data_IF_320079862762
#
_entry.id   IF_320079862762
#
_cell.length_a   1.000
_cell.length_b   1.000
_cell.length_c   1.000
_cell.angle_alpha   90.00
_cell.angle_beta   90.00
_cell.angle_gamma   90.00
#
_symmetry.space_group_name_H-M   'P 1'
#
loop_
_entity.id
_entity.type
_entity.pdbx_description
1 polymer ?
#
# COMPACT_ATOMS: atom_id res chain seq x y z
N UNK A 1 -2.57 15.07 -10.11
CA UNK A 1 -2.48 15.67 -8.77
C UNK A 1 -1.68 17.01 -8.68
N UNK A 2 -2.48 17.87 -7.70
CA UNK A 2 -1.88 19.10 -8.03
C UNK A 2 -0.81 19.99 -6.27
N UNK A 3 -0.01 19.52 -6.27
CA UNK A 3 1.00 20.24 -5.64
C UNK A 3 1.47 21.50 -5.38
N UNK A 4 1.62 22.29 -4.34
CA UNK A 4 2.01 23.64 -4.71
C UNK A 4 3.35 23.79 -3.60
N UNK A 5 4.28 24.50 -4.31
CA UNK A 5 4.92 25.28 -3.74
C UNK A 5 4.59 26.48 -2.26
N UNK A 6 5.22 26.50 -1.19
CA UNK A 6 4.62 27.22 -0.02
C UNK A 6 6.00 27.25 0.59
N UNK A 7 5.85 28.67 1.23
CA UNK A 7 6.68 28.80 1.96
C UNK A 7 6.88 29.09 3.57
N UNK A 8 7.66 28.44 4.31
CA UNK A 8 7.48 28.29 5.51
C UNK A 8 8.63 28.63 6.42
N UNK A 9 8.81 29.51 7.40
CA UNK A 9 10.17 29.73 8.09
C UNK A 9 11.19 29.16 7.31
N UNK A 10 11.40 30.08 6.38
CA UNK A 10 12.58 30.86 5.48
C UNK A 10 12.59 29.59 4.69
N UNK A 11 11.99 28.58 4.78
CA UNK A 11 12.18 27.19 3.38
C UNK A 11 10.69 27.06 2.44
N UNK A 12 10.88 26.32 1.30
CA UNK A 12 10.07 25.75 1.18
C UNK A 12 9.70 24.54 1.26
N UNK A 13 8.20 24.54 1.14
CA UNK A 13 7.51 23.14 1.15
C UNK A 13 6.31 22.61 0.20
N UNK A 14 6.81 21.63 -0.59
CA UNK A 14 5.86 20.92 -0.76
C UNK A 14 4.43 20.93 -0.05
N UNK A 15 3.73 21.03 -0.62
CA UNK A 15 1.83 21.22 -0.01
C UNK A 15 0.56 20.30 -1.20
N UNK A 16 0.45 19.37 -0.94
CA UNK A 16 -0.87 18.98 -1.43
C UNK A 16 -1.83 18.54 -0.95
N UNK A 17 -3.13 19.19 -1.33
CA UNK A 17 -4.30 18.66 -0.70
C UNK A 17 -5.02 17.43 -1.18
N UNK A 18 -5.59 17.14 -0.24
CA UNK A 18 -5.86 15.40 -0.72
C UNK A 18 -7.53 15.27 -0.07
N UNK A 19 -8.34 14.43 -0.68
CA UNK A 19 -9.09 13.78 0.51
C UNK A 19 -9.08 12.49 0.63
N UNK A 20 -9.05 12.56 2.09
CA UNK A 20 -8.91 10.62 2.48
C UNK A 20 -9.96 9.74 2.32
N UNK A 21 -9.70 8.46 2.79
CA UNK A 21 -10.83 7.72 2.37
C UNK A 21 -12.41 7.90 2.82
N UNK A 22 -12.59 8.44 3.74
CA UNK A 22 -13.49 9.02 4.47
C UNK A 22 -13.95 10.31 3.88
N UNK A 23 -13.73 11.14 2.95
CA UNK A 23 -13.87 12.33 2.06
C UNK A 23 -13.10 13.20 2.53
N UNK A 24 -12.72 13.34 3.72
CA UNK A 24 -12.43 14.73 4.56
C UNK A 24 -11.56 15.11 3.71
N UNK A 25 -11.49 16.76 3.40
CA UNK A 25 -10.11 17.27 3.11
C UNK A 25 -8.95 17.15 4.24
N UNK A 26 -7.83 16.33 3.13
CA UNK A 26 -6.31 17.03 4.43
C UNK A 26 -5.41 17.46 3.26
N UNK A 27 -4.14 17.82 4.30
CA UNK A 27 -3.55 18.62 3.35
C UNK A 27 -1.90 18.21 4.34
N UNK A 28 -1.26 17.63 3.12
CA UNK A 28 0.45 17.35 3.46
C UNK A 28 1.11 18.57 3.10
N UNK A 29 2.26 18.36 4.07
CA UNK A 29 2.86 19.44 4.24
C UNK A 29 4.54 18.79 4.01
N UNK A 30 5.61 19.23 3.26
CA UNK A 30 6.75 18.12 2.75
C UNK A 30 7.76 19.09 2.50
N UNK A 31 9.25 19.00 3.60
CA UNK A 31 9.98 19.77 3.37
C UNK A 31 10.81 19.48 2.21
N UNK A 32 11.45 20.68 1.57
CA UNK A 32 12.65 20.45 0.45
C UNK A 32 13.72 20.63 1.15
N UNK A 33 13.53 21.12 2.22
CA UNK A 33 15.14 21.98 3.59
C UNK A 33 15.33 22.79 2.27
N UNK A 34 15.24 23.28 1.43
CA UNK A 34 15.95 24.13 0.71
C UNK A 34 15.26 25.40 1.23
N UNK A 35 16.34 26.54 1.26
CA UNK A 35 15.83 28.22 1.45
C UNK A 35 15.71 28.98 0.55
N UNK A 36 14.63 29.61 1.01
CA UNK A 36 13.93 30.44 0.13
C UNK A 36 15.11 31.28 -1.07
N UNK A 37 16.38 31.63 0.01
CA UNK A 37 16.86 32.89 -1.18
C UNK A 37 17.83 31.80 -1.87
N UNK A 38 17.60 32.35 -3.13
CA UNK A 38 18.02 31.89 -5.00
C UNK A 38 17.75 30.29 -4.82
N UNK A 39 16.75 29.20 -4.43
CA UNK A 39 16.40 28.07 -4.29
C UNK A 39 15.20 27.82 -5.48
N UNK A 40 14.66 28.88 -5.44
CA UNK A 40 13.14 28.90 -6.48
C UNK A 40 13.41 28.01 -7.35
N UNK A 41 14.04 27.81 -8.38
CA UNK A 41 14.37 26.58 -9.06
C UNK A 41 14.22 25.22 -8.93
N UNK A 42 15.12 24.89 -7.79
CA UNK A 42 15.54 24.00 -7.16
C UNK A 42 13.84 23.04 -6.80
N UNK A 43 13.22 24.34 -6.12
CA UNK A 43 12.07 23.89 -5.27
C UNK A 43 10.93 23.44 -6.68
N UNK A 44 11.09 24.29 -7.20
CA UNK A 44 9.81 24.06 -8.15
C UNK A 44 10.25 22.49 -9.38
N UNK A 45 11.73 22.39 -9.26
CA UNK A 45 11.68 20.77 -9.88
C UNK A 45 11.66 19.57 -9.01
N UNK A 46 11.99 19.65 -7.51
CA UNK A 46 11.25 19.05 -6.34
C UNK A 46 9.88 18.91 -6.48
N UNK A 47 9.05 19.98 -6.97
CA UNK A 47 8.01 20.06 -7.09
C UNK A 47 7.14 18.96 -8.07
N UNK A 48 8.43 19.58 -9.24
CA UNK A 48 7.82 18.73 -10.53
C UNK A 48 7.89 16.89 -10.51
N UNK A 49 9.02 16.61 -10.21
CA UNK A 49 9.57 15.38 -9.32
C UNK A 49 8.73 14.59 -8.46
N UNK A 50 8.00 15.55 -7.06
CA UNK A 50 7.45 14.95 -6.50
C UNK A 50 5.88 14.48 -7.34
N UNK A 51 5.24 15.34 -7.97
CA UNK A 51 4.30 15.50 -8.67
C UNK A 51 4.40 14.06 -9.72
N UNK A 52 4.99 13.47 -10.55
CA UNK A 52 5.65 12.91 -11.34
C UNK A 52 5.52 11.46 -10.71
N UNK A 53 5.93 11.06 -9.14
CA UNK A 53 6.25 10.01 -8.95
C UNK A 53 4.95 9.72 -7.96
N UNK A 54 4.29 10.65 -7.60
CA UNK A 54 2.77 10.59 -6.98
C UNK A 54 1.52 10.96 -7.59
N UNK A 55 1.79 10.86 -9.15
CA UNK A 55 0.91 11.07 -10.23
C UNK A 55 -0.11 9.71 -10.87
N UNK A 56 0.66 8.39 -9.90
CA UNK A 56 0.20 6.97 -10.08
C UNK A 56 -0.55 6.61 -8.84
N UNK A 57 -0.26 7.64 -7.80
CA UNK A 57 -0.67 6.98 -6.60
C UNK A 57 -1.84 7.84 -5.94
N UNK A 58 -3.17 7.40 -5.24
CA UNK A 58 -4.26 7.68 -4.76
C UNK A 58 -3.89 8.58 -3.20
N UNK A 59 -3.31 9.68 -2.83
CA UNK A 59 -2.77 10.43 -1.61
C UNK A 59 -4.00 9.81 -0.38
N UNK A 60 -5.26 9.21 -0.57
CA UNK A 60 -5.80 8.65 0.48
C UNK A 60 -5.98 8.23 0.89
N UNK A 61 -4.98 7.11 0.64
CA UNK A 61 -4.41 5.96 0.74
C UNK A 61 -2.75 6.05 1.46
N UNK A 62 -2.03 7.00 1.33
CA UNK A 62 -0.45 6.92 1.47
C UNK A 62 -0.21 7.03 2.82
N UNK A 63 -1.66 6.98 4.01
CA UNK A 63 -1.23 6.41 5.33
C UNK A 63 -1.82 5.19 5.59
N UNK A 64 -2.79 4.32 4.83
CA UNK A 64 -3.48 3.72 4.98
C UNK A 64 -2.44 1.97 5.20
N UNK A 65 -2.58 1.44 6.23
CA UNK A 65 -2.22 0.41 6.48
C UNK A 65 -2.59 -1.03 5.72
N UNK A 66 -1.37 -1.62 5.07
CA UNK A 66 -2.42 -2.70 4.25
C UNK A 66 -2.78 -3.57 4.98
N UNK A 67 -2.72 -3.90 6.41
CA UNK A 67 -4.18 -4.87 7.07
C UNK A 67 -5.50 -4.07 6.66
N UNK A 68 -5.92 -3.27 6.92
CA UNK A 68 -6.71 -2.03 7.23
C UNK A 68 -7.32 -2.04 5.42
N UNK A 69 -6.56 -1.76 4.39
CA UNK A 69 -7.11 -1.94 3.08
C UNK A 69 -7.39 -3.48 2.84
N UNK A 70 -6.93 -4.61 3.24
CA UNK A 70 -7.28 -5.86 2.99
C UNK A 70 -8.96 -5.89 3.67
N UNK A 71 -9.16 -5.48 4.73
CA UNK A 71 -10.19 -5.67 5.57
C UNK A 71 -11.18 -5.09 4.41
N UNK A 72 -11.05 -3.96 4.02
CA UNK A 72 -11.91 -3.18 2.95
C UNK A 72 -12.60 -4.10 1.81
N UNK A 73 -11.27 -3.85 1.10
CA UNK A 73 -11.23 -4.52 0.11
C UNK A 73 -11.94 -5.52 -0.34
N UNK A 74 -12.16 -6.89 1.06
CA UNK A 74 -12.54 -7.85 0.87
C UNK A 74 -14.20 -7.69 1.52
N UNK A 75 -14.39 -6.22 1.86
CA UNK A 75 -15.92 -6.09 1.63
C UNK A 75 -16.53 -5.55 0.74
N UNK A 76 -15.52 -4.65 -0.21
CA UNK A 76 -16.29 -4.23 -1.73
C UNK A 76 -16.39 -5.64 -2.38
N UNK A 77 -14.95 -5.86 -2.43
CA UNK A 77 -15.07 -7.51 -3.49
C UNK A 77 -15.90 -8.59 -3.11
N UNK A 78 -16.58 -8.64 -1.46
CA UNK A 78 -17.82 -9.77 -1.43
C UNK A 78 -19.16 -9.45 -2.37
N UNK A 79 -19.23 -8.64 -3.32
CA UNK A 79 -20.23 -8.74 -4.42
C UNK A 79 -20.02 -9.19 -5.52
N UNK A 80 -18.38 -9.62 -5.50
CA UNK A 80 -18.35 -10.07 -7.25
C UNK A 80 -17.71 -11.52 -7.13
N UNK A 81 -17.42 -11.69 -5.77
CA UNK A 81 -17.05 -13.28 -5.35
C UNK A 81 -18.08 -13.84 -4.78
N UNK A 82 -17.67 -15.62 -5.35
CA UNK A 82 -18.74 -16.83 -5.31
C UNK A 82 -18.76 -16.95 -3.43
N UNK A 83 -20.26 -17.28 -2.87
CA UNK A 83 -19.88 -17.66 -1.58
C UNK A 83 -18.68 -18.11 -0.78
N UNK A 84 -19.04 -19.36 -1.61
CA UNK A 84 -17.55 -20.68 -0.84
C UNK A 84 -16.19 -19.89 -1.37
N UNK A 85 -15.46 -19.03 -2.13
CA UNK A 85 -14.33 -18.41 -2.26
C UNK A 85 -14.37 -17.51 -1.13
N UNK A 86 -15.82 -16.56 -0.84
CA UNK A 86 -15.37 -15.50 -0.20
C UNK A 86 -14.92 -15.69 1.30
N UNK A 87 -15.54 -17.79 1.72
CA UNK A 87 -15.73 -17.95 2.91
C UNK A 87 -14.23 -18.39 2.91
N UNK A 88 -13.40 -18.87 2.33
CA UNK A 88 -11.93 -18.93 2.39
C UNK A 88 -10.98 -17.79 2.25
N UNK A 89 -11.35 -16.72 1.45
CA UNK A 89 -10.90 -15.99 1.57
C UNK A 89 -10.94 -15.20 2.93
N UNK A 90 -12.60 -14.58 3.70
CA UNK A 90 -12.43 -14.63 4.83
C UNK A 90 -11.42 -15.28 6.15
N UNK A 91 -11.54 -16.08 5.88
CA UNK A 91 -10.61 -17.55 6.72
C UNK A 91 -8.85 -17.05 6.89
N UNK A 92 -8.87 -16.82 5.76
CA UNK A 92 -7.18 -16.52 5.48
C UNK A 92 -6.97 -15.59 5.77
N UNK A 93 -7.84 -14.57 5.34
CA UNK A 93 -7.46 -12.92 5.66
C UNK A 93 -7.50 -13.08 7.65
N UNK A 94 -8.34 -13.47 8.11
CA UNK A 94 -8.88 -13.27 10.08
C UNK A 94 -7.61 -14.37 10.54
N UNK A 95 -7.08 -15.45 9.60
CA UNK A 95 -6.56 -16.42 10.86
C UNK A 95 -4.97 -16.38 10.55
N UNK A 96 -4.39 -15.81 9.43
CA UNK A 96 -2.93 -15.62 8.75
C UNK A 96 -2.63 -14.47 8.30
N UNK A 97 -3.35 -13.30 6.90
CA UNK A 97 -2.92 -12.42 7.13
C UNK A 97 -2.95 -10.96 7.27
N UNK A 98 -3.98 -11.03 7.91
CA UNK A 98 -3.96 -9.81 9.02
C UNK A 98 -3.46 -9.78 10.44
N UNK A 99 -3.70 -10.43 11.20
CA UNK A 99 -2.85 -10.62 12.42
C UNK A 99 -1.02 -10.40 12.16
N UNK A 100 -0.50 -10.82 11.17
CA UNK A 100 0.63 -10.60 10.41
C UNK A 100 0.82 -9.10 10.26
N UNK A 101 0.04 -8.51 9.20
CA UNK A 101 0.38 -7.40 8.56
C UNK A 101 0.04 -6.39 9.49
N UNK A 102 -0.94 -6.74 10.68
CA UNK A 102 -1.61 -5.61 11.65
C UNK A 102 0.13 -5.34 12.48
N UNK A 103 0.52 -6.41 13.03
CA UNK A 103 2.20 -6.88 13.75
C UNK A 103 3.02 -5.67 13.05
N UNK A 104 3.41 -5.85 11.85
CA UNK A 104 4.28 -5.32 11.42
C UNK A 104 4.10 -3.97 10.61
N UNK A 105 2.78 -3.08 10.59
CA UNK A 105 2.21 -1.95 10.63
C UNK A 105 2.63 -1.21 9.19
N UNK A 106 3.15 -2.54 8.30
CA UNK A 106 3.56 -2.03 6.72
C UNK A 106 2.30 -0.96 6.27
N UNK A 107 2.16 0.25 5.91
CA UNK A 107 1.95 1.12 4.56
C UNK A 107 1.36 -0.12 3.52
N UNK A 108 -0.14 0.34 2.77
CA UNK A 108 -0.05 -0.45 1.61
C UNK A 108 0.91 0.36 0.67
N UNK A 109 1.15 1.54 0.32
CA UNK A 109 2.04 2.80 -0.59
C UNK A 109 3.67 2.08 -0.24
N UNK A 110 3.82 1.38 0.47
CA UNK A 110 5.11 0.99 1.45
C UNK A 110 5.43 -0.36 1.03
N UNK A 111 4.39 -1.26 0.30
CA UNK A 111 4.63 -2.53 0.66
C UNK A 111 5.51 -3.15 -0.77
N UNK A 112 6.49 -3.95 -0.38
CA UNK A 112 7.68 -4.31 -0.81
C UNK A 112 7.51 -6.33 -0.90
N UNK A 113 8.08 -6.39 -2.54
CA UNK A 113 8.36 -7.74 -2.23
C UNK A 113 9.08 -8.67 -0.91
N UNK A 114 10.62 -7.58 -0.12
CA UNK A 114 10.57 -8.64 0.65
C UNK A 114 9.83 -8.80 1.73
N UNK A 115 9.18 -8.22 2.05
CA UNK A 115 7.63 -8.28 3.29
C UNK A 115 6.88 -9.40 2.70
N UNK A 116 6.39 -9.60 2.00
CA UNK A 116 5.19 -10.47 1.43
C UNK A 116 6.56 -12.16 1.42
N UNK A 117 7.83 -11.54 0.99
CA UNK A 117 8.45 -13.13 0.94
C UNK A 117 8.69 -13.20 2.23
N UNK A 118 8.86 -12.02 3.61
CA UNK A 118 8.95 -12.61 4.92
C UNK A 118 7.45 -13.27 5.62
N UNK A 119 6.75 -12.66 5.41
CA UNK A 119 5.35 -13.15 5.05
C UNK A 119 5.10 -14.79 5.22
N UNK A 120 5.99 -14.62 3.95
CA UNK A 120 5.26 -16.87 2.98
C UNK A 120 6.48 -17.13 4.09
N UNK A 121 7.75 -17.05 4.52
CA UNK A 121 8.57 -17.63 5.27
C UNK A 121 7.61 -17.94 6.44
N UNK A 122 7.04 -16.93 7.14
CA UNK A 122 6.73 -17.28 8.71
C UNK A 122 5.58 -17.94 8.48
N UNK A 123 4.93 -18.20 7.75
CA UNK A 123 3.93 -19.07 7.20
C UNK A 123 4.50 -20.76 7.20
N UNK A 124 5.22 -20.22 6.87
CA UNK A 124 6.21 -21.89 6.55
C UNK A 124 6.84 -22.41 7.28
N UNK A 125 7.08 -21.33 8.64
CA UNK A 125 7.99 -22.04 9.94
C UNK A 125 7.19 -22.39 10.66
N UNK A 126 7.96 -23.21 11.48
CA UNK A 126 7.99 -24.36 12.39
C UNK A 126 6.83 -24.45 13.47
N UNK A 127 6.52 -22.49 13.46
CA UNK A 127 5.71 -22.08 14.81
C UNK A 127 4.22 -22.32 13.90
N UNK A 128 4.14 -21.62 12.60
CA UNK A 128 3.11 -22.08 12.09
C UNK A 128 2.54 -23.21 10.71
N UNK A 129 3.80 -23.72 10.52
CA UNK A 129 3.64 -25.41 9.89
C UNK A 129 2.52 -25.26 8.78
N UNK A 130 2.51 -24.17 7.72
CA UNK A 130 1.27 -23.86 6.98
C UNK A 130 2.06 -24.90 5.75
N UNK A 131 1.16 -26.17 5.17
CA UNK A 131 1.45 -26.29 3.51
C UNK A 131 1.96 -24.75 2.60
N UNK A 132 2.64 -25.71 2.29
CA UNK A 132 3.31 -24.81 0.84
C UNK A 132 1.77 -24.57 -0.24
N UNK A 133 0.94 -25.61 -0.33
CA UNK A 133 -0.52 -24.79 -0.50
C UNK A 133 -1.26 -24.09 -0.17
N UNK A 134 -1.53 -23.91 1.21
CA UNK A 134 -1.86 -22.93 2.17
C UNK A 134 -1.30 -21.54 1.93
N UNK A 135 0.02 -21.96 1.40
CA UNK A 135 0.81 -20.35 1.50
C UNK A 135 0.58 -19.44 0.49
N UNK A 136 0.32 -20.54 -0.58
CA UNK A 136 0.29 -20.40 -1.86
C UNK A 136 -1.39 -19.38 -2.06
N UNK A 137 -2.21 -20.01 -1.45
CA UNK A 137 -3.78 -19.43 -0.99
C UNK A 137 -3.72 -17.84 -0.69
N UNK A 138 -2.77 -17.66 0.88
CA UNK A 138 -2.80 -16.40 1.41
C UNK A 138 -1.86 -15.35 0.23
N UNK A 139 -1.08 -15.95 -0.65
CA UNK A 139 -0.69 -15.19 -1.81
C UNK A 139 -1.70 -14.84 -2.92
N UNK A 140 -2.94 -15.55 -3.14
CA UNK A 140 -3.63 -15.34 -4.07
C UNK A 140 -4.61 -14.75 -3.62
N UNK A 141 -5.04 -14.44 -2.19
CA UNK A 141 -5.80 -13.25 -1.99
C UNK A 141 -4.95 -12.11 -1.62
N UNK A 142 -3.81 -12.00 -1.25
CA UNK A 142 -2.70 -10.53 -1.60
C UNK A 142 -2.56 -10.26 -3.07
N UNK A 143 -2.41 -11.18 -3.97
CA UNK A 143 -2.24 -10.82 -5.15
C UNK A 143 -3.49 -10.19 -6.05
N UNK A 144 -4.73 -10.30 -5.44
CA UNK A 144 -5.93 -9.91 -5.87
C UNK A 144 -6.05 -8.96 -5.58
N UNK A 145 -6.15 -8.98 -4.23
CA UNK A 145 -6.43 -7.19 -3.64
C UNK A 145 -5.52 -6.06 -4.12
N UNK A 146 -4.33 -6.91 -4.55
CA UNK A 146 -3.10 -5.47 -4.92
C UNK A 146 -3.63 -5.49 -6.72
N UNK A 147 -3.74 -6.08 -7.21
CA UNK A 147 -4.82 -6.02 -8.53
C UNK A 147 -5.46 -5.14 -8.58
N UNK A 148 -6.23 -5.25 -8.10
CA UNK A 148 -7.87 -4.52 -7.59
C UNK A 148 -7.22 -2.50 -7.35
N UNK A 149 -6.23 -2.86 -6.63
CA UNK A 149 -5.75 -1.38 -6.21
C UNK A 149 -4.70 -1.03 -6.97
N UNK A 150 -4.62 -1.84 -7.97
CA UNK A 150 -3.66 -1.12 -9.27
C UNK A 150 -4.71 -0.44 -10.42
N UNK A 151 -5.94 -1.48 -10.24
CA UNK A 151 -7.15 -0.82 -11.41
C UNK A 151 -7.97 -0.05 -10.81
N UNK A 152 -8.03 0.43 -9.44
CA UNK A 152 -8.38 1.73 -8.72
C UNK A 152 -7.54 2.88 -8.64
N UNK A 153 -6.47 2.39 -9.15
CA UNK A 153 -5.31 3.82 -9.24
C UNK A 153 -4.46 4.07 -7.97
N UNK A 154 -4.94 3.10 -6.87
CA UNK A 154 -4.12 3.13 -5.43
C UNK A 154 -2.60 2.90 -5.20
N UNK A 155 -2.27 1.93 -5.97
CA UNK A 155 -1.04 1.50 -6.95
C UNK A 155 -0.40 1.45 -7.75
N UNK A 156 0.91 1.79 -8.05
CA UNK A 156 1.31 1.83 -9.55
C UNK A 156 1.69 0.24 -10.24
N UNK A 157 2.05 -0.74 -8.53
CA UNK A 157 2.43 -2.22 -9.20
C UNK A 157 1.86 -3.03 -7.77
N UNK A 158 2.20 -4.29 -8.67
CA UNK A 158 1.61 -5.15 -7.44
C UNK A 158 2.93 -6.47 -7.00
N UNK A 159 3.62 -6.05 -6.04
CA UNK A 159 5.02 -6.83 -5.53
C UNK A 159 4.72 -7.85 -5.15
N UNK A 160 3.62 -8.17 -5.27
CA UNK A 160 3.15 -10.17 -5.05
C UNK A 160 4.04 -10.72 -6.53
N UNK A 161 3.29 -10.22 -7.02
CA UNK A 161 3.53 -10.81 -8.64
C UNK A 161 4.95 -11.43 -9.02
N UNK A 162 6.07 -10.79 -8.04
CA UNK A 162 7.36 -11.28 -8.16
C UNK A 162 8.17 -11.88 -7.14
N UNK A 163 6.97 -11.95 -6.30
CA UNK A 163 7.37 -12.38 -4.93
C UNK A 163 7.88 -14.11 -4.63
N UNK A 164 8.76 -15.06 -4.68
CA UNK A 164 8.78 -16.01 -4.48
C UNK A 164 8.24 -16.63 -3.15
N UNK A 165 7.37 -17.79 -3.76
CA UNK A 165 6.98 -18.87 -2.77
C UNK A 165 7.41 -19.99 -2.32
N UNK A 166 6.90 -20.63 -1.82
CA UNK A 166 7.87 -21.87 -0.89
C UNK A 166 7.52 -22.81 -2.10
N UNK A 167 7.99 -23.93 -2.35
CA UNK A 167 8.48 -24.88 -3.27
C UNK A 167 7.78 -26.18 -3.17
N UNK A 168 5.95 -26.68 -4.18
CA UNK A 168 5.30 -28.07 -3.95
C UNK A 168 6.20 -28.87 -4.05
N UNK A 169 6.24 -29.83 -2.53
CA UNK A 169 6.95 -30.91 -2.35
C UNK A 169 6.13 -32.04 -3.39
#
# INVERSE_FOLDING_TARGET
>A
MNGSLQIKNDKYYIVSSYKDIDGKYKTKWISTNLPVKGNKKAAQEMLNKWCLEHSQCDMAYANVMFADYLERWIKDASAHIQRSTLRGYKSNLKNHILPYFRNTGVKLVDLKIRDLERFYNYLSSEEKSLSPQSVRHCHRIISKSLNDAIRLEIISSNPASLARLPKLN
#
